data_IF_293724199649
#
_entry.id   IF_293724199649
#
_cell.length_a   1.000
_cell.length_b   1.000
_cell.length_c   1.000
_cell.angle_alpha   90.00
_cell.angle_beta   90.00
_cell.angle_gamma   90.00
#
_symmetry.space_group_name_H-M   'P 1'
#
loop_
_entity.id
_entity.type
_entity.pdbx_description
1 polymer ?
#
# COMPACT_ATOMS: atom_id res chain seq x y z
N UNK A 1 23.71 -6.86 -2.04
CA UNK A 1 21.93 -7.06 -1.96
C UNK A 1 21.84 -5.88 -1.38
N UNK A 2 20.73 -5.28 -2.77
CA UNK A 2 20.26 -4.31 -2.55
C UNK A 2 19.03 -3.82 -1.90
N UNK A 3 19.35 -2.31 -1.36
CA UNK A 3 18.60 -1.22 -1.07
C UNK A 3 16.95 -1.22 -1.18
N UNK A 4 16.92 -2.02 -2.39
CA UNK A 4 15.20 -2.45 -2.93
C UNK A 4 14.61 -3.55 -2.00
N UNK A 5 15.47 -4.29 -1.02
CA UNK A 5 14.83 -5.15 -0.30
C UNK A 5 14.10 -4.56 1.07
N UNK A 6 15.17 -3.71 1.43
CA UNK A 6 14.68 -2.56 2.35
C UNK A 6 13.78 -1.98 2.06
N UNK A 7 13.35 -1.38 0.95
CA UNK A 7 12.76 -0.19 0.35
C UNK A 7 11.43 -1.26 0.16
N UNK A 8 10.99 -2.61 -0.20
CA UNK A 8 10.21 -3.38 -0.04
C UNK A 8 9.33 -3.82 1.36
N UNK A 9 10.44 -4.14 2.11
CA UNK A 9 10.17 -4.56 3.72
C UNK A 9 9.37 -3.28 4.26
N UNK A 10 9.33 -2.16 3.30
CA UNK A 10 8.66 -0.34 4.55
C UNK A 10 6.92 -1.27 4.40
N UNK A 11 6.59 -1.58 5.57
CA UNK A 11 4.90 -1.70 5.43
C UNK A 11 4.15 -0.98 4.59
N UNK A 12 4.45 0.14 4.59
CA UNK A 12 4.00 1.65 3.55
C UNK A 12 3.72 0.87 2.14
N UNK A 13 5.01 0.17 1.39
CA UNK A 13 4.92 -0.11 0.68
C UNK A 13 4.35 -0.94 -0.33
N UNK A 14 4.31 -2.10 0.65
CA UNK A 14 3.47 -3.29 0.81
C UNK A 14 1.85 -2.72 0.43
N UNK A 15 1.90 -1.54 1.84
CA UNK A 15 0.32 -1.32 1.54
C UNK A 15 0.03 -0.60 -0.28
N UNK A 16 0.75 0.23 -0.24
CA UNK A 16 1.04 0.93 -1.49
C UNK A 16 0.83 0.02 -2.80
N UNK A 17 1.22 -1.27 -3.01
CA UNK A 17 1.14 -1.60 -3.92
C UNK A 17 -0.14 -2.48 -3.83
N UNK A 18 -0.75 -2.84 -2.47
CA UNK A 18 -1.82 -3.86 -2.15
C UNK A 18 -2.99 -2.30 -2.95
N UNK A 19 -3.20 -1.61 -2.69
CA UNK A 19 -3.48 0.11 -2.90
C UNK A 19 -3.87 0.28 -4.27
N UNK A 20 -2.72 0.02 -4.71
CA UNK A 20 -2.44 0.24 -6.89
C UNK A 20 -3.28 -1.34 -7.61
N UNK A 21 -3.17 -2.44 -6.84
CA UNK A 21 -3.83 -3.45 -7.12
C UNK A 21 -5.42 -3.36 -7.43
N UNK A 22 -5.64 -2.99 -6.16
CA UNK A 22 -6.97 -2.96 -6.05
C UNK A 22 -7.90 -1.63 -6.71
N UNK A 23 -6.94 -0.82 -6.90
CA UNK A 23 -7.59 0.61 -7.42
C UNK A 23 -7.53 0.36 -9.07
N UNK A 24 -6.57 -0.58 -9.10
CA UNK A 24 -6.49 -1.05 -10.70
C UNK A 24 -7.59 -2.01 -11.47
N UNK A 25 -7.98 -2.68 -10.46
CA UNK A 25 -8.98 -3.55 -10.82
C UNK A 25 -10.24 -3.51 -10.82
N UNK A 26 -10.48 -2.10 -9.81
CA UNK A 26 -11.66 -1.31 -9.67
C UNK A 26 -12.30 0.21 -10.88
N UNK A 27 -11.27 0.27 -11.24
CA UNK A 27 -10.67 1.29 -12.29
C UNK A 27 -10.88 0.85 -13.84
N UNK A 28 -11.72 1.04 -14.64
CA UNK A 28 -11.29 0.98 -16.13
C UNK A 28 -10.54 2.23 -16.91
N UNK A 29 -9.03 1.72 -16.87
CA UNK A 29 -8.31 2.50 -17.30
C UNK A 29 -7.17 3.10 -16.48
N UNK A 30 -6.20 3.05 -16.53
CA UNK A 30 -4.88 3.86 -15.37
C UNK A 30 -5.25 4.65 -13.61
N UNK A 31 -4.93 3.20 -12.94
CA UNK A 31 -5.20 3.81 -11.39
C UNK A 31 -5.09 5.08 -11.28
N UNK A 32 -5.98 5.69 -10.27
CA UNK A 32 -6.62 7.01 -9.84
C UNK A 32 -4.95 7.24 -8.89
N UNK A 33 -4.07 8.09 -9.08
CA UNK A 33 -2.84 8.53 -7.76
C UNK A 33 -3.91 8.55 -6.77
N UNK A 34 -4.77 9.26 -6.80
CA UNK A 34 -4.77 10.37 -5.47
C UNK A 34 -5.99 9.07 -4.76
N UNK A 35 -6.83 8.49 -4.88
CA UNK A 35 -7.11 7.32 -5.07
C UNK A 35 -6.51 5.81 -3.90
N UNK A 36 -5.69 5.95 -4.95
CA UNK A 36 -4.12 4.50 -4.59
C UNK A 36 -3.97 5.14 -3.62
N UNK A 37 -3.08 6.23 -3.61
CA UNK A 37 -2.71 6.98 -2.28
C UNK A 37 -3.06 6.95 -0.66
N UNK A 38 -4.69 7.41 -1.20
CA UNK A 38 -5.78 7.23 -0.14
C UNK A 38 -5.79 6.14 0.75
N UNK A 39 -6.16 4.75 -0.31
CA UNK A 39 -5.97 3.51 0.15
C UNK A 39 -4.82 2.65 1.11
N UNK A 40 -3.55 3.65 0.26
CA UNK A 40 -2.09 3.05 0.66
C UNK A 40 -2.42 3.88 2.44
N UNK A 41 -2.81 4.65 2.29
CA UNK A 41 -2.24 5.09 3.82
C UNK A 41 -3.37 4.47 5.00
N UNK A 42 -4.59 4.34 4.80
CA UNK A 42 -5.66 3.57 5.36
C UNK A 42 -5.01 2.26 5.71
N UNK A 43 -4.64 1.00 4.39
CA UNK A 43 -3.40 0.10 4.92
C UNK A 43 -2.85 0.27 5.74
N UNK A 44 -1.85 1.06 5.59
CA UNK A 44 -0.36 1.12 6.70
C UNK A 44 -1.44 1.69 8.19
N UNK A 45 -2.23 2.90 8.11
CA UNK A 45 -2.61 2.94 9.33
C UNK A 45 -3.48 1.41 9.88
N UNK A 46 -4.23 0.64 9.16
CA UNK A 46 -4.67 -0.70 9.88
C UNK A 46 -3.47 -1.71 10.27
N UNK A 47 -2.54 -1.66 9.24
CA UNK A 47 -1.68 -2.34 9.63
C UNK A 47 -0.48 -1.73 10.54
N UNK A 48 -0.46 -0.94 11.04
CA UNK A 48 0.15 -0.39 12.43
C UNK A 48 -0.77 -0.49 13.55
N UNK A 49 -2.07 -0.51 13.57
CA UNK A 49 -3.03 -0.72 14.12
C UNK A 49 -2.65 -2.04 15.33
N UNK A 50 -2.82 -2.94 13.98
CA UNK A 50 -3.02 -4.74 13.97
C UNK A 50 -1.37 -4.87 14.84
N UNK A 51 -0.42 -4.45 14.16
CA UNK A 51 1.09 -4.57 15.14
C UNK A 51 1.17 -4.22 16.74
N UNK A 52 0.21 -3.09 17.01
CA UNK A 52 0.50 -2.60 18.18
C UNK A 52 -0.64 -3.62 18.77
N UNK A 53 -1.20 -4.11 18.75
CA UNK A 53 -2.79 -5.01 19.18
C UNK A 53 -1.93 -6.66 19.63
N UNK A 54 -0.37 -6.52 19.22
CA UNK A 54 0.11 -8.03 19.46
C UNK A 54 1.07 -7.63 20.30
#
# INVERSE_FOLDING_TARGET
MTDSDEFLDHLFLGCAFKAYVEEARETIGPPCSVRTRQRAYRYYEESLADQQRD
#
